data_IF_270158768519
#
_entry.id   IF_270158768519
#
_cell.length_a   1.000
_cell.length_b   1.000
_cell.length_c   1.000
_cell.angle_alpha   90.00
_cell.angle_beta   90.00
_cell.angle_gamma   90.00
#
_symmetry.space_group_name_H-M   'P 1'
#
loop_
_entity.id
_entity.type
_entity.pdbx_description
1 polymer ?
#
# COMPACT_ATOMS: atom_id res chain seq x y z
N UNK A 1 47.14 -0.55 16.55
CA UNK A 1 47.59 0.81 16.10
C UNK A 1 47.26 0.16 14.68
N UNK A 2 46.33 0.62 13.84
CA UNK A 2 46.58 0.53 12.36
C UNK A 2 47.23 1.51 11.74
N UNK A 3 47.80 1.29 10.72
CA UNK A 3 48.44 2.19 10.04
C UNK A 3 47.31 2.64 8.62
N UNK A 4 47.70 4.29 8.57
CA UNK A 4 46.29 4.88 7.85
C UNK A 4 46.96 6.34 7.04
N UNK A 5 46.50 6.31 6.20
CA UNK A 5 46.48 7.82 4.80
C UNK A 5 45.48 8.78 5.22
N UNK A 6 45.46 9.46 6.05
CA UNK A 6 43.50 10.46 5.88
C UNK A 6 44.65 11.28 5.18
N UNK A 7 43.50 11.94 4.09
CA UNK A 7 43.26 13.24 3.41
C UNK A 7 42.17 14.00 3.13
N UNK A 8 41.87 15.22 3.10
CA UNK A 8 39.93 16.10 3.02
C UNK A 8 39.12 15.04 2.27
N UNK A 9 39.82 14.12 1.39
CA UNK A 9 38.94 13.56 0.81
C UNK A 9 38.80 11.85 0.63
N UNK A 10 39.51 11.44 1.83
CA UNK A 10 39.72 9.71 1.52
C UNK A 10 40.85 9.58 2.92
N UNK A 11 40.26 8.30 3.26
CA UNK A 11 41.02 7.86 4.32
C UNK A 11 41.31 6.03 4.34
N UNK A 12 42.37 5.74 4.18
CA UNK A 12 42.63 4.74 3.79
C UNK A 12 43.34 3.90 4.87
N UNK A 13 43.50 2.44 5.19
CA UNK A 13 43.67 2.13 6.37
C UNK A 13 44.56 0.86 6.02
N UNK A 14 45.79 0.18 6.40
CA UNK A 14 46.23 -1.06 6.39
C UNK A 14 45.71 -2.15 7.63
N UNK A 15 44.55 -3.08 7.55
CA UNK A 15 44.52 -4.14 8.30
C UNK A 15 44.96 -5.68 7.42
N UNK A 16 45.47 -6.09 8.62
CA UNK A 16 46.01 -7.76 7.78
C UNK A 16 46.90 -7.70 6.86
N UNK A 17 47.51 -6.58 6.51
CA UNK A 17 48.52 -6.30 5.35
C UNK A 17 47.54 -5.79 3.93
N UNK A 18 46.70 -5.71 4.49
CA UNK A 18 45.69 -5.05 3.04
C UNK A 18 45.10 -3.60 2.83
N UNK A 19 45.45 -2.69 2.56
CA UNK A 19 44.32 -1.73 2.44
C UNK A 19 43.40 -1.41 2.06
N UNK A 20 42.65 -0.65 2.75
CA UNK A 20 41.22 -0.79 2.47
C UNK A 20 41.21 1.33 2.33
N UNK A 21 39.69 1.45 1.71
CA UNK A 21 40.10 2.87 1.60
C UNK A 21 38.43 3.68 1.13
N UNK A 22 38.40 4.37 2.12
CA UNK A 22 36.84 4.60 2.07
C UNK A 22 37.03 6.29 1.46
N UNK A 23 36.01 6.74 1.29
CA UNK A 23 35.69 8.52 0.85
C UNK A 23 35.53 9.28 1.83
N UNK A 24 35.57 10.38 1.56
CA UNK A 24 34.67 11.61 2.55
C UNK A 24 33.19 11.45 1.99
N UNK A 25 32.24 10.99 1.40
CA UNK A 25 30.85 10.96 1.02
C UNK A 25 30.27 9.89 1.75
N UNK A 26 31.71 9.08 2.01
CA UNK A 26 30.70 8.01 3.27
C UNK A 26 30.22 7.81 4.56
N UNK A 27 29.39 7.00 4.48
CA UNK A 27 28.32 6.90 5.76
C UNK A 27 28.91 7.14 7.04
N UNK A 28 30.19 6.47 7.09
CA UNK A 28 30.83 5.51 8.23
C UNK A 28 32.18 6.58 8.65
N UNK A 29 31.99 7.90 7.64
CA UNK A 29 33.16 8.82 7.62
C UNK A 29 33.44 9.43 9.04
N UNK A 30 32.25 9.64 9.15
CA UNK A 30 32.52 10.96 10.37
C UNK A 30 33.01 9.79 11.90
N UNK A 31 32.56 8.84 11.82
CA UNK A 31 32.92 7.85 12.65
C UNK A 31 34.34 7.03 13.27
N UNK A 32 34.47 7.27 11.34
CA UNK A 32 35.96 6.77 11.51
C UNK A 32 36.70 7.21 11.71
N UNK A 33 36.94 9.17 11.55
CA UNK A 33 37.64 10.29 11.87
C UNK A 33 37.52 10.62 13.58
N UNK A 34 36.32 9.84 14.20
CA UNK A 34 36.05 9.69 15.35
C UNK A 34 36.60 8.35 16.32
N UNK A 35 36.90 7.37 15.90
CA UNK A 35 37.54 6.51 16.10
C UNK A 35 39.06 6.81 15.87
N UNK A 36 39.84 7.24 14.64
CA UNK A 36 40.73 7.13 14.58
C UNK A 36 41.25 8.49 15.84
N UNK A 37 40.40 9.70 16.22
CA UNK A 37 40.90 10.55 17.08
C UNK A 37 41.13 9.68 18.40
N UNK A 38 40.22 9.00 18.88
CA UNK A 38 40.09 7.73 19.96
C UNK A 38 40.37 6.88 19.69
N UNK A 39 41.54 7.06 19.27
CA UNK A 39 42.52 5.44 18.96
C UNK A 39 41.57 4.34 19.58
N UNK A 40 40.80 3.97 19.32
CA UNK A 40 39.70 3.17 18.99
C UNK A 40 39.96 2.24 17.74
N UNK A 41 40.98 1.48 17.72
CA UNK A 41 40.86 0.25 16.45
C UNK A 41 40.28 -1.06 16.72
N UNK A 42 39.88 -0.98 17.07
CA UNK A 42 38.90 -2.41 17.05
C UNK A 42 37.17 -2.06 16.35
N UNK A 43 36.85 -0.69 16.92
CA UNK A 43 35.99 0.22 16.21
C UNK A 43 36.33 0.56 14.49
N UNK A 44 37.80 1.37 14.73
CA UNK A 44 38.16 1.63 13.01
C UNK A 44 38.10 0.30 11.88
N UNK A 45 38.74 -0.82 12.52
CA UNK A 45 38.74 -2.06 12.01
C UNK A 45 36.88 -2.37 11.37
N UNK A 46 36.29 -2.41 12.65
CA UNK A 46 34.80 -2.89 11.78
C UNK A 46 33.97 -1.89 11.15
N UNK A 47 34.46 -0.72 10.62
CA UNK A 47 34.26 0.44 9.97
C UNK A 47 34.19 0.34 8.58
N UNK A 48 35.70 -0.38 8.49
CA UNK A 48 36.02 -0.71 7.08
C UNK A 48 35.48 -2.14 7.12
N UNK A 49 35.34 -2.91 7.51
CA UNK A 49 34.83 -4.64 7.76
C UNK A 49 33.36 -3.77 7.06
N UNK A 50 32.53 -2.69 7.57
CA UNK A 50 31.69 -2.60 6.97
C UNK A 50 31.43 -1.70 5.72
N UNK A 51 32.46 -1.77 4.99
CA UNK A 51 32.83 -1.93 3.33
C UNK A 51 32.62 -2.95 2.55
N UNK A 52 32.67 -3.56 3.30
CA UNK A 52 32.63 -4.92 2.98
C UNK A 52 31.10 -5.71 3.33
N UNK A 53 30.69 -4.46 4.01
CA UNK A 53 29.11 -5.20 4.54
C UNK A 53 28.01 -4.72 3.81
N UNK A 54 28.05 -4.43 2.76
CA UNK A 54 27.17 -5.40 1.77
C UNK A 54 27.77 -6.90 1.81
N UNK A 55 27.65 -7.49 2.80
CA UNK A 55 28.03 -8.79 3.01
C UNK A 55 27.22 -9.76 2.01
N UNK A 56 28.14 -10.65 1.46
CA UNK A 56 27.66 -11.51 0.70
C UNK A 56 26.44 -12.17 1.33
N UNK A 57 25.44 -11.95 0.93
CA UNK A 57 23.86 -12.24 1.61
C UNK A 57 22.70 -12.71 0.68
N UNK A 58 22.82 -14.15 1.37
CA UNK A 58 21.89 -15.30 0.87
C UNK A 58 20.65 -15.70 1.59
N UNK A 59 19.31 -15.26 0.81
CA UNK A 59 18.24 -15.71 1.42
C UNK A 59 17.86 -16.75 0.00
N UNK A 60 18.33 -18.29 0.91
CA UNK A 60 17.74 -19.02 -0.61
C UNK A 60 16.52 -19.41 -0.17
N UNK A 61 15.22 -19.25 0.58
CA UNK A 61 14.18 -19.00 0.60
C UNK A 61 13.37 -17.97 -0.32
N UNK A 62 13.80 -16.81 -0.47
CA UNK A 62 13.22 -15.75 -1.40
C UNK A 62 14.17 -15.70 -2.61
N UNK A 63 15.27 -16.55 -2.85
CA UNK A 63 16.00 -16.75 -4.06
C UNK A 63 16.93 -15.30 -4.17
N UNK A 64 17.42 -14.51 -3.24
CA UNK A 64 17.80 -13.36 -3.08
C UNK A 64 19.23 -13.41 -3.01
N UNK A 65 20.30 -12.89 -3.72
CA UNK A 65 21.62 -13.01 -3.54
C UNK A 65 21.96 -11.34 -3.85
N UNK A 66 22.89 -10.78 -2.41
CA UNK A 66 23.21 -9.96 -2.59
C UNK A 66 24.73 -9.26 -2.27
N UNK A 67 25.59 -9.54 -3.75
CA UNK A 67 26.99 -9.30 -4.05
C UNK A 67 27.09 -8.16 -4.71
N UNK A 68 28.72 -7.49 -4.14
CA UNK A 68 29.05 -6.59 -4.97
C UNK A 68 28.39 -5.46 -4.61
N UNK A 69 27.35 -5.40 -3.92
CA UNK A 69 27.09 -4.18 -4.16
C UNK A 69 25.67 -4.47 -4.94
N UNK A 70 25.36 -5.47 -5.66
CA UNK A 70 23.99 -5.62 -6.46
C UNK A 70 23.26 -6.79 -5.32
N UNK A 71 21.86 -6.82 -6.42
CA UNK A 71 21.11 -7.32 -5.80
C UNK A 71 20.80 -8.52 -6.91
N UNK A 72 20.44 -9.92 -6.41
CA UNK A 72 20.10 -10.89 -7.32
C UNK A 72 19.40 -11.30 -7.21
N UNK A 73 18.33 -12.17 -7.99
CA UNK A 73 17.03 -12.75 -7.68
C UNK A 73 17.04 -13.78 -8.64
N UNK A 74 17.43 -15.33 -8.33
CA UNK A 74 17.35 -16.70 -9.52
C UNK A 74 18.96 -16.31 -10.14
N UNK A 75 19.47 -15.61 -9.67
CA UNK A 75 21.01 -15.27 -10.17
C UNK A 75 20.70 -14.01 -12.05
N UNK A 76 19.78 -13.63 -11.55
CA UNK A 76 20.01 -12.09 -12.41
C UNK A 76 19.68 -11.18 -11.79
N UNK A 77 20.71 -10.14 -12.34
CA UNK A 77 20.80 -8.88 -11.50
C UNK A 77 19.45 -8.02 -11.72
N UNK A 78 19.12 -7.53 -9.91
CA UNK A 78 17.92 -6.67 -10.15
C UNK A 78 18.06 -5.25 -9.81
N UNK A 79 17.30 -4.01 -10.83
CA UNK A 79 17.31 -2.72 -10.31
C UNK A 79 16.12 -2.24 -10.25
N UNK A 80 15.34 -2.16 -9.53
CA UNK A 80 14.72 -1.02 -8.80
C UNK A 80 13.91 -0.65 -7.13
N UNK A 81 13.29 0.17 -6.95
CA UNK A 81 12.85 0.68 -6.24
C UNK A 81 13.54 -0.02 -4.74
N UNK A 82 12.61 -1.37 -4.74
CA UNK A 82 13.14 -2.48 -3.40
C UNK A 82 14.62 -2.31 -3.47
N UNK A 83 15.06 -2.91 -4.27
CA UNK A 83 16.50 -3.13 -4.11
C UNK A 83 16.90 -2.29 -3.42
N UNK A 84 17.26 -0.38 -4.19
CA UNK A 84 17.73 0.55 -3.47
C UNK A 84 17.22 0.74 -2.07
N UNK A 85 16.34 -0.18 -1.34
CA UNK A 85 15.95 0.21 -0.21
C UNK A 85 16.43 -0.87 0.82
N UNK A 86 16.51 -1.91 0.32
CA UNK A 86 17.53 -3.13 0.86
C UNK A 86 18.52 -2.58 1.21
N UNK A 87 19.23 -2.17 0.06
CA UNK A 87 20.42 -2.09 0.28
C UNK A 87 20.79 -0.49 1.27
N UNK A 88 20.21 0.08 0.98
CA UNK A 88 20.53 1.25 1.53
C UNK A 88 20.09 0.70 3.40
N UNK A 89 19.41 -0.34 3.63
CA UNK A 89 18.92 -0.87 4.80
C UNK A 89 20.61 -1.19 5.28
N UNK A 90 20.88 -2.65 4.42
CA UNK A 90 21.83 -2.81 4.98
C UNK A 90 22.96 -2.36 5.27
N UNK A 91 23.28 -0.95 4.32
CA UNK A 91 24.48 -0.13 4.52
C UNK A 91 24.05 0.52 6.18
N UNK A 92 23.10 1.13 6.42
CA UNK A 92 22.70 1.67 7.91
C UNK A 92 22.33 0.67 8.77
N UNK A 93 22.88 -0.47 8.31
CA UNK A 93 22.53 -1.46 9.72
C UNK A 93 21.25 -1.93 10.09
N UNK A 94 20.15 -1.52 9.11
CA UNK A 94 18.80 -1.47 9.69
C UNK A 94 18.50 -2.85 9.12
N UNK A 95 17.35 -3.55 9.78
CA UNK A 95 16.65 -4.67 9.91
C UNK A 95 16.38 -4.74 8.02
N UNK A 96 16.64 -5.72 7.20
CA UNK A 96 16.27 -5.78 5.76
C UNK A 96 15.45 -6.80 5.38
N UNK A 97 15.25 -7.85 6.27
CA UNK A 97 15.48 -9.08 6.17
C UNK A 97 13.95 -8.93 5.72
N UNK A 98 12.90 -8.34 6.23
CA UNK A 98 11.26 -8.15 5.60
C UNK A 98 11.16 -7.93 4.17
N UNK A 99 12.25 -6.76 3.71
CA UNK A 99 12.37 -6.68 2.52
C UNK A 99 12.85 -7.41 1.23
N UNK A 100 13.71 -8.23 2.07
CA UNK A 100 13.83 -9.50 1.20
C UNK A 100 13.12 -10.00 0.71
N UNK A 101 12.74 -11.31 1.67
CA UNK A 101 11.22 -11.60 1.30
C UNK A 101 10.42 -11.39 0.59
N UNK A 102 9.89 -9.86 0.75
CA UNK A 102 9.10 -9.48 0.36
C UNK A 102 9.59 -8.97 -1.33
N UNK A 103 10.79 -9.21 -1.26
CA UNK A 103 11.53 -8.81 -2.96
C UNK A 103 11.70 -10.01 -3.59
N UNK A 104 11.26 -11.10 -2.92
CA UNK A 104 11.74 -12.90 -3.27
C UNK A 104 10.04 -13.15 -4.05
N UNK A 105 8.88 -12.38 -2.97
CA UNK A 105 7.65 -12.82 -3.32
C UNK A 105 7.61 -11.96 -4.53
N UNK A 106 7.59 -11.04 -4.28
CA UNK A 106 7.00 -9.68 -5.88
C UNK A 106 7.94 -10.31 -6.76
N UNK A 107 8.84 -10.60 -7.29
CA UNK A 107 9.60 -11.54 -8.16
C UNK A 107 9.04 -12.52 -8.06
N UNK A 108 8.59 -13.79 -7.46
CA UNK A 108 7.52 -14.77 -7.92
C UNK A 108 6.04 -14.42 -8.65
N UNK A 109 6.13 -13.12 -8.51
CA UNK A 109 4.52 -12.75 -8.94
C UNK A 109 4.16 -12.83 -10.17
N UNK A 110 3.24 -13.49 -11.35
CA UNK A 110 3.41 -14.15 -12.58
C UNK A 110 2.84 -12.43 -13.32
N UNK A 111 2.68 -11.38 -12.94
CA UNK A 111 1.84 -10.43 -13.07
C UNK A 111 2.98 -9.43 -13.06
N UNK A 112 3.68 -8.96 -14.41
CA UNK A 112 5.31 -7.73 -14.57
C UNK A 112 4.46 -7.05 -14.35
N UNK A 113 3.14 -6.78 -14.22
CA UNK A 113 2.36 -5.18 -14.17
C UNK A 113 2.67 -4.96 -12.54
N UNK A 114 2.17 -6.09 -11.55
CA UNK A 114 2.12 -6.01 -10.09
C UNK A 114 3.48 -6.09 -9.77
N UNK A 115 4.44 -6.61 -10.52
CA UNK A 115 6.15 -6.44 -10.06
C UNK A 115 6.53 -4.95 -10.06
N UNK A 116 6.13 -4.30 -11.35
CA UNK A 116 6.63 -2.66 -11.12
C UNK A 116 5.79 -1.30 -10.39
N UNK A 117 4.54 -1.88 -9.88
CA UNK A 117 3.64 -1.12 -9.70
C UNK A 117 3.64 -0.84 -8.15
N UNK A 118 3.71 -2.45 -7.78
CA UNK A 118 2.87 -2.09 -6.52
C UNK A 118 3.78 -1.79 -5.16
N UNK A 119 5.51 -1.52 -5.64
CA UNK A 119 6.10 -0.91 -4.08
C UNK A 119 6.18 0.25 -4.45
N UNK A 120 5.88 1.02 -5.07
CA UNK A 120 5.40 2.45 -5.35
C UNK A 120 4.51 2.85 -4.59
N UNK A 121 3.16 1.47 -4.89
CA UNK A 121 1.73 2.08 -3.84
C UNK A 121 2.31 1.79 -2.58
N UNK A 122 2.88 1.29 -2.04
CA UNK A 122 3.37 0.63 -0.92
C UNK A 122 3.74 1.63 0.01
N UNK A 123 4.95 2.16 -0.92
CA UNK A 123 5.63 3.35 -0.15
C UNK A 123 5.14 4.52 -0.57
N UNK A 124 4.17 5.24 -1.17
CA UNK A 124 3.25 6.10 -1.24
C UNK A 124 2.16 6.36 -0.42
N UNK A 125 1.49 5.00 0.03
CA UNK A 125 0.40 5.22 1.10
C UNK A 125 1.12 4.31 2.62
N UNK A 126 2.12 4.69 2.89
CA UNK A 126 2.92 3.75 3.98
C UNK A 126 2.52 2.28 4.29
N UNK A 127 2.53 1.43 3.83
CA UNK A 127 1.59 0.05 3.78
C UNK A 127 2.54 -0.51 4.74
N UNK A 128 2.81 -1.01 5.73
CA UNK A 128 3.51 -1.66 6.43
C UNK A 128 4.31 -3.06 5.92
N UNK A 129 5.04 -3.53 5.76
CA UNK A 129 5.51 -5.02 5.24
C UNK A 129 6.05 -6.32 6.86
N UNK A 130 5.19 -7.04 6.88
CA UNK A 130 5.27 -8.22 7.95
C UNK A 130 6.64 -9.18 7.82
N UNK A 131 7.12 -9.41 9.17
CA UNK A 131 8.34 -10.21 8.96
C UNK A 131 8.58 -11.24 8.20
N UNK A 132 7.55 -11.97 7.30
CA UNK A 132 7.17 -13.20 6.67
C UNK A 132 7.10 -12.18 5.05
N UNK A 133 7.37 -10.93 4.58
CA UNK A 133 7.42 -10.72 3.27
C UNK A 133 6.34 -10.02 2.84
N UNK A 134 5.08 -10.76 3.64
CA UNK A 134 3.71 -10.17 2.90
C UNK A 134 3.94 -8.46 3.92
N UNK A 135 2.77 -7.59 3.40
CA UNK A 135 2.35 -6.36 3.75
C UNK A 135 0.78 -6.00 3.98
N UNK A 136 0.78 -5.39 5.19
CA UNK A 136 -0.77 -5.10 5.61
C UNK A 136 -1.86 -4.05 4.93
N UNK A 137 -2.65 -4.11 4.14
CA UNK A 137 -3.43 -2.91 3.60
C UNK A 137 -5.09 -3.32 4.44
N UNK A 138 -5.55 -1.84 4.37
CA UNK A 138 -6.95 -1.80 4.69
C UNK A 138 -8.22 -2.58 3.68
N UNK A 139 -9.43 -2.82 4.44
CA UNK A 139 -10.70 -3.40 3.82
C UNK A 139 -11.73 -3.18 4.48
N UNK A 140 -13.10 -2.02 4.06
CA UNK A 140 -14.08 -1.78 4.57
C UNK A 140 -15.25 -2.97 3.66
N UNK A 141 -15.71 -3.20 4.99
CA UNK A 141 -16.85 -4.35 5.15
C UNK A 141 -18.36 -3.87 5.81
N UNK A 142 -19.08 -4.35 5.64
CA UNK A 142 -20.40 -4.41 6.41
C UNK A 142 -20.56 -4.73 7.46
N UNK A 143 -21.62 -4.43 8.16
CA UNK A 143 -22.06 -4.38 9.53
C UNK A 143 -21.68 -6.26 10.26
N UNK A 144 -21.99 -6.91 9.05
CA UNK A 144 -21.86 -7.91 9.19
C UNK A 144 -20.97 -8.80 9.02
N UNK A 145 -19.35 -8.01 8.85
CA UNK A 145 -18.50 -8.88 8.05
C UNK A 145 -18.40 -8.94 6.61
N UNK A 146 -19.32 -8.99 5.57
CA UNK A 146 -19.40 -8.93 4.61
C UNK A 146 -18.60 -7.94 3.53
N UNK A 147 -18.59 -8.43 2.13
CA UNK A 147 -17.92 -7.69 1.35
C UNK A 147 -19.35 -6.57 1.01
N UNK A 148 -18.53 -5.51 0.53
CA UNK A 148 -19.80 -4.56 0.53
C UNK A 148 -20.49 -4.69 -0.79
N UNK A 149 -19.50 -5.36 -2.45
CA UNK A 149 -20.44 -5.12 -3.52
C UNK A 149 -21.01 -6.41 -3.60
N UNK A 150 -20.98 -7.38 -3.20
CA UNK A 150 -21.72 -8.90 -3.05
C UNK A 150 -22.09 -9.49 -2.06
N UNK A 151 -22.04 -9.13 -0.85
CA UNK A 151 -22.75 -9.30 0.23
C UNK A 151 -22.16 -10.68 0.61
N UNK A 152 -21.63 -11.47 -0.27
CA UNK A 152 -20.88 -13.22 -0.15
C UNK A 152 -19.69 -13.51 0.95
N UNK A 153 -18.83 -12.82 0.69
CA UNK A 153 -17.83 -12.81 1.41
C UNK A 153 -17.47 -12.54 2.57
N UNK A 154 -17.53 -13.77 3.71
CA UNK A 154 -17.15 -12.79 4.88
C UNK A 154 -15.87 -12.83 5.03
N UNK A 155 -15.14 -11.75 5.92
CA UNK A 155 -14.39 -11.05 6.17
C UNK A 155 -14.03 -11.01 7.90
N UNK A 156 -14.12 -11.91 8.36
CA UNK A 156 -14.16 -11.83 10.22
C UNK A 156 -12.51 -12.56 10.10
N UNK A 157 -12.48 -11.95 11.47
CA UNK A 157 -10.98 -12.16 11.74
C UNK A 157 -10.36 -13.43 11.64
N UNK A 158 -9.42 -13.74 10.81
CA UNK A 158 -8.76 -15.35 10.63
C UNK A 158 -9.31 -15.61 9.21
N UNK A 159 -10.39 -15.39 8.48
CA UNK A 159 -11.26 -15.40 6.96
C UNK A 159 -9.94 -15.44 6.40
N UNK A 160 -9.64 -16.48 5.40
CA UNK A 160 -8.79 -16.34 4.06
C UNK A 160 -9.26 -16.49 3.12
N UNK A 161 -9.67 -15.52 1.94
CA UNK A 161 -10.30 -14.92 0.91
C UNK A 161 -9.64 -15.39 -0.66
N UNK A 162 -10.04 -16.38 -1.16
CA UNK A 162 -9.11 -16.96 -2.30
C UNK A 162 -10.14 -16.95 -3.20
N UNK A 163 -9.57 -16.44 -4.67
CA UNK A 163 -10.39 -16.59 -6.04
C UNK A 163 -9.30 -17.44 -6.95
N UNK A 164 -9.90 -18.05 -7.82
CA UNK A 164 -8.68 -18.05 -8.94
C UNK A 164 -7.83 -16.79 -9.65
N UNK A 165 -6.65 -16.73 -9.92
CA UNK A 165 -5.80 -15.55 -10.11
C UNK A 165 -6.00 -14.72 -11.70
N UNK A 166 -6.95 -15.66 -12.39
CA UNK A 166 -7.59 -15.19 -13.60
C UNK A 166 -9.07 -14.96 -13.80
N UNK A 167 -9.68 -15.13 -12.75
CA UNK A 167 -10.87 -13.80 -12.48
C UNK A 167 -10.66 -12.63 -11.91
N UNK A 168 -9.58 -12.41 -11.14
CA UNK A 168 -8.96 -10.96 -11.25
C UNK A 168 -8.77 -10.09 -12.32
N UNK A 169 -9.24 -9.11 -12.29
CA UNK A 169 -9.17 -8.38 -13.80
C UNK A 169 -7.44 -7.73 -13.76
N UNK A 170 -6.48 -7.83 -14.44
CA UNK A 170 -5.46 -7.30 -14.88
C UNK A 170 -5.26 -5.79 -15.61
N UNK A 171 -6.50 -5.30 -16.21
CA UNK A 171 -6.24 -4.07 -16.68
C UNK A 171 -6.57 -3.09 -15.52
N UNK A 172 -5.44 -2.31 -15.83
CA UNK A 172 -5.35 -1.04 -14.18
C UNK A 172 -6.02 0.27 -14.81
N UNK A 173 -6.48 -0.04 -16.06
CA UNK A 173 -7.26 1.52 -16.51
C UNK A 173 -9.32 1.03 -16.37
N UNK A 174 -9.31 -0.28 -15.47
CA UNK A 174 -11.04 -0.65 -15.17
C UNK A 174 -10.64 -0.48 -13.29
N UNK A 175 -10.98 0.82 -13.11
CA UNK A 175 -11.14 1.35 -11.66
C UNK A 175 -11.96 -0.04 -11.05
N UNK A 176 -13.14 0.00 -11.14
CA UNK A 176 -13.98 -1.21 -10.39
C UNK A 176 -13.60 -2.37 -11.32
N UNK A 177 -13.56 -2.97 -10.59
CA UNK A 177 -13.91 -4.26 -11.77
C UNK A 177 -13.52 -6.05 -10.85
N UNK A 178 -13.00 -7.04 -11.39
CA UNK A 178 -13.57 -8.25 -10.83
C UNK A 178 -12.03 -8.39 -9.84
N UNK A 179 -12.20 -9.20 -8.66
CA UNK A 179 -11.03 -9.21 -7.63
C UNK A 179 -11.61 -8.41 -6.57
N UNK A 180 -10.80 -9.10 -5.88
CA UNK A 180 -10.86 -8.52 -3.92
C UNK A 180 -10.19 -6.89 -4.01
N UNK A 181 -10.59 -5.93 -3.55
CA UNK A 181 -9.84 -4.80 -3.54
C UNK A 181 -9.62 -4.62 -1.54
N UNK A 182 -8.11 -4.13 -1.90
CA UNK A 182 -7.84 -3.55 -0.46
C UNK A 182 -7.00 -2.05 -0.38
N UNK A 183 -6.66 -1.81 0.34
CA UNK A 183 -6.24 -0.52 -0.15
C UNK A 183 -5.80 0.52 1.18
N UNK A 184 -5.42 1.71 0.96
CA UNK A 184 -5.41 3.03 1.88
C UNK A 184 -6.14 3.10 3.04
N UNK A 185 -5.80 3.50 3.92
CA UNK A 185 -7.13 3.09 5.11
C UNK A 185 -7.97 4.42 4.50
N UNK A 186 -7.90 5.98 3.69
CA UNK A 186 -9.05 6.79 3.47
C UNK A 186 -10.06 6.12 2.36
N UNK A 187 -9.36 4.71 1.25
CA UNK A 187 -9.88 4.52 0.50
C UNK A 187 -10.85 3.58 1.18
N UNK A 188 -10.86 2.75 1.84
CA UNK A 188 -11.20 1.62 3.04
C UNK A 188 -12.14 2.19 3.91
N UNK A 189 -12.03 3.20 4.47
CA UNK A 189 -12.75 4.13 5.31
C UNK A 189 -14.34 4.60 4.42
N UNK A 190 -14.27 5.14 3.21
CA UNK A 190 -15.17 5.20 2.76
C UNK A 190 -16.10 4.30 2.26
N UNK A 191 -15.72 2.89 2.46
CA UNK A 191 -17.30 1.92 2.35
C UNK A 191 -17.48 1.46 3.73
N UNK A 192 -16.67 1.63 4.40
CA UNK A 192 -17.59 1.29 5.89
C UNK A 192 -18.18 2.76 6.76
N UNK A 193 -18.32 3.73 6.15
CA UNK A 193 -18.88 5.16 6.55
C UNK A 193 -20.13 5.23 6.69
N UNK A 194 -21.01 4.11 6.22
CA UNK A 194 -22.57 3.24 6.56
C UNK A 194 -23.03 2.96 7.66
N UNK A 195 -22.18 2.44 8.26
CA UNK A 195 -22.27 1.65 9.85
C UNK A 195 -21.25 0.29 9.04
N UNK A 196 -20.08 -0.01 9.49
CA UNK A 196 -19.84 -1.83 8.75
C UNK A 196 -18.33 -1.25 9.68
N UNK A 197 -17.29 -2.14 8.91
CA UNK A 197 -15.76 -2.15 10.27
C UNK A 197 -15.01 -2.35 8.72
N UNK A 198 -13.87 -0.98 9.02
CA UNK A 198 -12.37 -1.47 8.80
C UNK A 198 -11.46 -2.55 9.30
N UNK A 199 -11.21 -3.34 7.87
CA UNK A 199 -10.53 -4.32 8.53
C UNK A 199 -9.23 -4.32 8.30
N UNK A 200 -8.43 -4.80 8.96
CA UNK A 200 -6.59 -4.86 8.35
C UNK A 200 -6.75 -6.44 7.76
N UNK A 201 -6.08 -6.11 6.69
CA UNK A 201 -6.01 -8.01 5.54
C UNK A 201 -4.03 -7.74 5.23
N UNK A 202 -3.56 -8.81 5.34
CA UNK A 202 -2.37 -9.28 5.06
C UNK A 202 -2.33 -9.80 3.96
N UNK A 203 -1.55 -9.48 2.93
CA UNK A 203 -1.41 -9.81 1.38
C UNK A 203 -0.16 -10.39 1.00
N UNK A 204 -0.15 -11.20 0.39
CA UNK A 204 1.60 -11.61 -0.43
C UNK A 204 1.27 -10.90 -1.56
N UNK A 205 3.18 -10.52 -1.70
CA UNK A 205 2.88 -10.06 -3.34
C UNK A 205 2.65 -10.56 -4.32
N UNK A 206 2.81 -12.03 -4.15
CA UNK A 206 2.76 -12.83 -5.42
C UNK A 206 1.30 -13.22 -5.62
N UNK A 207 0.28 -12.65 -4.98
CA UNK A 207 -0.87 -13.03 -5.20
C UNK A 207 -1.72 -11.41 -5.54
N UNK A 208 -1.19 -10.06 -5.46
CA UNK A 208 -1.68 -9.35 -6.34
C UNK A 208 -1.41 -9.24 -7.95
N UNK A 209 -2.46 -9.10 -8.21
CA UNK A 209 -2.61 -8.78 -9.86
C UNK A 209 -2.32 -7.81 -10.56
N UNK A 210 -3.22 -6.33 -10.19
CA UNK A 210 -2.94 -4.92 -10.42
C UNK A 210 -3.26 -3.74 -9.74
N UNK A 211 -2.39 -2.85 -10.04
CA UNK A 211 -2.38 -1.93 -8.61
C UNK A 211 -3.66 -0.79 -10.01
N UNK A 212 -4.72 -0.13 -10.06
CA UNK A 212 -5.91 0.54 -10.70
C UNK A 212 -4.97 1.84 -10.51
N UNK A 213 -5.42 2.98 -11.66
CA UNK A 213 -4.57 4.26 -11.79
C UNK A 213 -5.72 4.82 -11.37
N UNK A 214 -7.56 4.18 -11.07
CA UNK A 214 -7.93 5.35 -10.74
C UNK A 214 -7.89 5.83 -9.19
N UNK A 215 -8.73 6.40 -8.49
CA UNK A 215 -8.90 6.97 -6.98
C UNK A 215 -7.42 7.24 -6.46
N UNK A 216 -6.62 8.07 -7.49
CA UNK A 216 -5.42 8.48 -7.11
C UNK A 216 -4.55 6.98 -6.32
N UNK A 217 -4.49 5.95 -7.19
CA UNK A 217 -4.09 4.89 -6.80
C UNK A 217 -3.68 4.56 -5.63
N UNK A 218 -5.09 4.48 -4.85
CA UNK A 218 -5.19 4.22 -3.50
C UNK A 218 -5.68 2.80 -3.12
N UNK A 219 -6.22 2.06 -4.21
CA UNK A 219 -6.55 0.63 -3.77
C UNK A 219 -4.94 -0.62 -5.17
N UNK A 220 -5.68 -1.44 -4.48
CA UNK A 220 -4.88 -2.79 -5.16
C UNK A 220 -6.56 -4.26 -6.04
N UNK A 221 -5.57 -4.89 -6.64
CA UNK A 221 -6.58 -6.16 -6.92
C UNK A 221 -5.62 -7.25 -6.90
N UNK A 222 -6.32 -8.04 -6.01
CA UNK A 222 -5.32 -9.52 -5.21
C UNK A 222 -6.31 -10.76 -5.69
N UNK A 223 -5.97 -11.71 -5.64
CA UNK A 223 -6.56 -12.58 -5.83
C UNK A 223 -6.48 -14.05 -4.36
N UNK A 224 -6.07 -13.23 -3.73
CA UNK A 224 -5.84 -14.09 -2.30
C UNK A 224 -5.54 -12.82 -0.97
N UNK A 225 -5.98 -12.95 0.22
CA UNK A 225 -5.48 -12.47 1.40
C UNK A 225 -6.09 -12.81 2.61
N UNK A 226 -5.62 -12.91 3.78
CA UNK A 226 -6.23 -12.76 5.48
C UNK A 226 -6.46 -11.90 5.90
N UNK A 227 -7.36 -11.68 6.87
CA UNK A 227 -8.17 -11.27 7.43
C UNK A 227 -7.45 -10.99 8.35
N UNK A 228 -6.94 -10.32 9.40
CA UNK A 228 -5.37 -10.04 10.55
C UNK A 228 -6.29 -9.25 11.88
N UNK A 229 -7.05 -8.45 11.34
CA UNK A 229 -7.75 -8.05 12.69
C UNK A 229 -8.58 -6.68 11.98
N UNK A 230 -9.22 -6.32 13.20
CA UNK A 230 -10.27 -5.34 12.96
C UNK A 230 -9.88 -3.94 13.79
N UNK A 231 -9.79 -3.19 12.57
CA UNK A 231 -8.66 -1.81 12.76
C UNK A 231 -10.05 -0.50 13.17
N UNK A 232 -11.21 -0.47 12.63
CA UNK A 232 -12.52 0.49 13.42
C UNK A 232 -13.76 -0.41 13.37
N UNK A 233 -14.29 -0.25 14.30
CA UNK A 233 -15.96 -0.30 13.97
C UNK A 233 -16.66 0.97 13.83
N UNK A 234 -17.24 1.33 12.73
CA UNK A 234 -18.07 2.48 12.05
C UNK A 234 -19.52 2.22 12.32
N UNK A 235 -20.28 3.12 13.28
CA UNK A 235 -21.47 2.87 13.86
C UNK A 235 -22.27 3.28 12.53
N UNK A 236 -23.08 2.95 12.41
CA UNK A 236 -24.05 4.15 11.51
C UNK A 236 -24.91 4.93 11.97
N UNK A 237 -24.69 6.29 10.87
CA UNK A 237 -25.40 7.76 11.36
C UNK A 237 -26.63 7.17 12.10
N UNK A 238 -27.39 7.75 12.59
CA UNK A 238 -28.66 7.86 13.04
C UNK A 238 -29.49 8.23 12.37
N UNK A 239 -30.57 6.87 12.05
CA UNK A 239 -31.36 7.51 10.55
C UNK A 239 -32.10 8.81 11.23
N UNK A 240 -32.40 9.89 10.08
CA UNK A 240 -32.39 11.37 10.51
C UNK A 240 -34.12 10.85 10.90
N UNK A 241 -34.73 10.95 11.87
CA UNK A 241 -36.11 10.60 12.56
C UNK A 241 -37.40 11.71 11.39
N UNK A 242 -36.81 12.64 10.54
CA UNK A 242 -37.62 13.71 9.86
C UNK A 242 -38.42 13.16 8.25
N UNK A 243 -37.92 12.09 8.16
CA UNK A 243 -37.76 11.27 6.39
C UNK A 243 -39.31 10.20 6.54
N UNK A 244 -39.64 9.60 7.90
CA UNK A 244 -41.25 8.91 7.96
C UNK A 244 -42.11 9.32 8.40
N UNK A 245 -42.71 10.39 7.95
CA UNK A 245 -43.89 10.74 8.59
C UNK A 245 -44.61 11.54 7.73
N UNK A 246 -44.50 11.38 6.54
CA UNK A 246 -45.64 11.20 5.67
C UNK A 246 -45.37 10.96 3.99
N UNK A 247 -45.05 9.10 4.09
CA UNK A 247 -45.21 8.49 3.18
C UNK A 247 -46.49 7.31 2.73
N UNK A 248 -47.45 6.89 4.02
CA UNK A 248 -47.32 5.72 4.46
C UNK A 248 -49.22 6.12 4.69
N UNK A 249 -49.51 7.15 4.01
CA UNK A 249 -50.93 7.85 4.66
C UNK A 249 -51.90 8.21 3.62
N UNK A 250 -52.08 7.54 2.48
CA UNK A 250 -52.94 7.86 0.83
C UNK A 250 -52.63 6.92 -0.08
N UNK A 251 -52.81 5.60 0.83
CA UNK A 251 -53.04 4.23 -0.25
C UNK A 251 -54.66 4.07 0.15
N UNK A 252 -55.68 5.01 0.42
CA UNK A 252 -57.13 4.12 0.18
C UNK A 252 -56.92 3.11 -0.96
N UNK A 253 -57.55 2.11 -0.75
CA UNK A 253 -57.52 0.92 -1.75
C UNK A 253 -59.00 1.79 -2.71
N UNK A 254 -58.97 2.10 -3.09
CA UNK A 254 -59.76 2.01 -3.90
C UNK A 254 -59.86 1.18 -5.11
N UNK A 255 -60.81 0.18 -5.38
CA UNK A 255 -60.53 -1.16 -5.85
C UNK A 255 -61.18 -1.39 -7.64
N UNK A 256 -61.77 0.02 -7.84
CA UNK A 256 -62.55 0.27 -9.24
C UNK A 256 -62.09 1.65 -9.98
N UNK A 257 -60.47 1.96 -9.60
CA UNK A 257 -60.04 3.03 -10.48
C UNK A 257 -58.71 2.76 -11.56
N UNK A 258 -59.03 2.95 -12.57
CA UNK A 258 -58.30 3.01 -13.75
C UNK A 258 -57.45 4.11 -13.78
N UNK A 259 -56.31 4.10 -13.26
CA UNK A 259 -55.22 5.42 -13.31
C UNK A 259 -53.95 4.90 -14.87
N UNK A 260 -54.09 5.95 -15.41
CA UNK A 260 -53.16 6.11 -16.49
C UNK A 260 -51.49 6.71 -15.69
N UNK A 261 -50.72 5.92 -16.36
CA UNK A 261 -49.12 6.15 -16.13
C UNK A 261 -48.08 7.47 -16.48
N UNK A 262 -49.08 7.75 -17.13
CA UNK A 262 -48.48 9.29 -17.05
C UNK A 262 -48.10 10.26 -16.16
N UNK A 263 -48.82 10.29 -15.53
CA UNK A 263 -48.59 11.46 -14.09
C UNK A 263 -47.24 11.36 -13.42
N UNK A 264 -46.60 9.95 -13.52
CA UNK A 264 -45.26 9.90 -12.77
C UNK A 264 -43.82 10.77 -13.58
N UNK A 265 -44.37 10.53 -14.54
CA UNK A 265 -43.35 11.33 -15.58
C UNK A 265 -42.67 12.22 -15.53
N UNK A 266 -43.70 13.20 -14.79
CA UNK A 266 -43.95 15.00 -15.12
C UNK A 266 -42.78 15.44 -13.48
N UNK A 267 -43.57 14.55 -12.51
CA UNK A 267 -43.16 14.85 -10.96
C UNK A 267 -41.93 14.58 -11.07
N UNK A 268 -41.40 13.43 -11.65
CA UNK A 268 -39.85 13.14 -11.80
C UNK A 268 -38.78 14.04 -12.58
N UNK A 269 -39.37 14.99 -13.71
CA UNK A 269 -38.77 15.37 -14.57
C UNK A 269 -38.61 16.90 -13.75
N UNK A 270 -39.60 17.04 -12.89
CA UNK A 270 -39.46 18.65 -12.33
C UNK A 270 -38.28 18.36 -11.27
N UNK A 271 -38.34 17.71 -10.40
CA UNK A 271 -37.57 17.02 -9.13
C UNK A 271 -36.11 16.85 -10.12
N UNK A 272 -35.71 16.18 -11.02
CA UNK A 272 -34.60 16.12 -11.92
C UNK A 272 -33.78 17.28 -11.96
N UNK A 273 -34.82 18.45 -12.33
CA UNK A 273 -34.70 19.43 -13.11
C UNK A 273 -34.00 20.49 -11.90
N UNK A 274 -34.76 20.54 -10.78
CA UNK A 274 -34.17 21.22 -9.70
C UNK A 274 -32.89 20.58 -9.38
N UNK A 275 -32.62 19.76 -8.88
CA UNK A 275 -31.61 19.12 -8.58
C UNK A 275 -30.48 19.58 -9.29
N UNK A 276 -30.59 19.30 -10.29
CA UNK A 276 -29.23 19.86 -11.65
C UNK A 276 -29.16 21.56 -11.52
N UNK A 277 -30.44 21.98 -11.01
CA UNK A 277 -30.39 23.91 -10.50
C UNK A 277 -29.62 23.78 -9.71
N UNK A 278 -29.97 23.44 -8.39
CA UNK A 278 -29.07 23.51 -6.95
C UNK A 278 -27.58 22.98 -7.25
N UNK A 279 -27.17 22.34 -7.98
CA UNK A 279 -26.08 21.51 -7.67
C UNK A 279 -25.01 22.65 -8.53
N UNK A 280 -25.70 23.10 -9.55
CA UNK A 280 -25.07 23.74 -10.87
C UNK A 280 -25.04 25.24 -9.99
N UNK A 281 -25.52 26.02 -8.90
CA UNK A 281 -25.60 27.25 -8.41
C UNK A 281 -24.70 26.90 -7.00
N UNK A 282 -24.42 25.26 -6.23
CA UNK A 282 -23.35 25.45 -5.64
C UNK A 282 -22.37 25.45 -6.15
N UNK A 283 -21.65 25.02 -7.72
CA UNK A 283 -20.66 24.84 -8.14
C UNK A 283 -20.24 26.21 -8.55
N UNK A 284 -21.26 27.23 -9.11
CA UNK A 284 -20.74 28.62 -8.99
C UNK A 284 -20.31 29.32 -7.65
N UNK A 285 -20.92 28.49 -6.85
CA UNK A 285 -20.48 29.70 -5.28
C UNK A 285 -19.08 29.07 -4.91
N UNK A 286 -18.99 28.16 -5.44
CA UNK A 286 -17.26 27.59 -5.03
C UNK A 286 -15.78 28.40 -5.88
N UNK A 287 -16.53 28.46 -7.19
CA UNK A 287 -15.98 29.09 -7.78
C UNK A 287 -15.40 30.75 -7.49
N UNK A 288 -16.39 31.43 -7.20
CA UNK A 288 -16.21 32.37 -6.56
C UNK A 288 -15.50 32.79 -5.03
N UNK A 289 -15.26 31.68 -4.72
CA UNK A 289 -14.61 31.59 -3.02
C UNK A 289 -13.40 31.63 -3.63
N UNK A 290 -12.82 31.06 -4.98
CA UNK A 290 -11.33 30.85 -5.00
C UNK A 290 -10.30 31.87 -5.83
N UNK A 291 -11.65 33.00 -6.29
CA UNK A 291 -11.06 34.04 -7.23
C UNK A 291 -10.94 35.19 -6.63
N UNK A 292 -11.29 35.38 -4.72
CA UNK A 292 -11.04 36.28 -4.38
C UNK A 292 -9.55 36.36 -3.40
N UNK A 293 -8.42 35.55 -3.68
CA UNK A 293 -7.12 35.49 -2.91
C UNK A 293 -6.28 35.78 -3.75
#
# INVERSE_FOLDING_TARGET
MIPYILTEKSLTVVIEGKAQSMNCEHPSWLQAQDALKAQDWDRLESLFDVETAVLDYLDAEANIEVKDGQVFYQGESMHNMVVDKILGFMKQNLPHQPLVKFLGKLMGNPSHRATDELYSFLEHKNMPITPEGNFLAYKGVNQDFTDFYSGKFDNSVGAVLEMRRNGVCDNADMGCSSGFHAGSYDYAKGYAQSGGHLMIVEIDPSDVVSVPHDCSCQKLRTCKYKVVGVYETIDAPPLDEGLNTTFSDYLEYDPDGEESVDAYNDAWTEGYQQARKDIAEDLKSDEDKFSNN
#
